data_IF_119542768139
#
_entry.id   IF_119542768139
#
_cell.length_a   1.000
_cell.length_b   1.000
_cell.length_c   1.000
_cell.angle_alpha   90.00
_cell.angle_beta   90.00
_cell.angle_gamma   90.00
#
_symmetry.space_group_name_H-M   'P 1'
#
loop_
_entity.id
_entity.type
_entity.pdbx_description
1 polymer ?
#
# COMPACT_ATOMS: atom_id res chain seq x y z
N UNK A 1 -21.22 -14.89 1.59
CA UNK A 1 -20.63 -14.46 0.18
C UNK A 1 -19.23 -13.45 0.22
N UNK A 2 -18.28 -13.63 -0.16
CA UNK A 2 -17.24 -13.12 -0.97
C UNK A 2 -17.56 -12.38 -2.08
N UNK A 3 -17.65 -11.15 -2.10
CA UNK A 3 -18.00 -10.52 -4.06
C UNK A 3 -17.47 -10.61 -4.68
N UNK A 4 -15.89 -10.59 -4.43
CA UNK A 4 -15.34 -10.71 -5.55
C UNK A 4 -14.35 -11.76 -5.43
N UNK A 5 -14.74 -12.80 -5.01
CA UNK A 5 -14.12 -14.17 -4.64
C UNK A 5 -13.11 -14.09 -4.63
N UNK A 6 -12.26 -13.40 -3.75
CA UNK A 6 -10.86 -13.33 -3.23
C UNK A 6 -10.81 -13.02 -1.52
N UNK A 7 -9.98 -13.47 -1.01
CA UNK A 7 -9.96 -13.37 -0.05
C UNK A 7 -7.98 -12.87 0.65
N UNK A 8 -8.02 -12.22 1.89
CA UNK A 8 -6.55 -11.97 2.10
C UNK A 8 -6.62 -13.26 3.80
N UNK A 9 -5.28 -13.70 3.96
CA UNK A 9 -4.88 -14.49 4.70
C UNK A 9 -3.00 -14.67 4.73
N UNK A 10 -2.50 -14.90 5.97
CA UNK A 10 -1.17 -14.66 5.97
C UNK A 10 -0.75 -16.19 5.78
N UNK A 11 0.74 -16.67 5.42
CA UNK A 11 1.22 -17.70 5.25
C UNK A 11 2.83 -17.85 5.26
N UNK A 12 3.54 -18.63 5.80
CA UNK A 12 4.89 -18.62 6.46
C UNK A 12 5.16 -19.84 5.35
N UNK A 13 6.63 -19.38 4.50
CA UNK A 13 7.10 -20.51 3.25
C UNK A 13 8.31 -20.10 3.76
N UNK A 14 9.17 -21.25 3.86
CA UNK A 14 10.96 -20.63 4.02
C UNK A 14 11.39 -19.34 5.03
N UNK A 15 10.49 -19.90 6.40
CA UNK A 15 10.96 -18.84 7.23
C UNK A 15 10.71 -17.46 7.11
N UNK A 16 9.78 -17.10 5.64
CA UNK A 16 9.38 -15.60 5.73
C UNK A 16 8.05 -15.67 5.79
N UNK A 17 7.12 -14.79 6.21
CA UNK A 17 5.50 -14.34 5.88
C UNK A 17 5.57 -13.67 4.90
N UNK A 18 4.29 -14.11 4.78
CA UNK A 18 3.62 -13.61 3.30
C UNK A 18 2.06 -12.82 3.38
N UNK A 19 1.20 -11.71 3.06
CA UNK A 19 0.13 -11.52 2.96
C UNK A 19 -0.54 -12.24 1.71
N UNK A 20 -1.23 -13.01 1.54
CA UNK A 20 -2.01 -13.36 0.39
C UNK A 20 -3.01 -13.19 0.00
N UNK A 21 -3.53 -12.85 -1.31
CA UNK A 21 -4.48 -12.90 -1.77
C UNK A 21 -5.21 -14.09 -2.30
N UNK A 22 -5.90 -15.11 -1.52
CA UNK A 22 -6.56 -16.17 -2.00
C UNK A 22 -7.50 -16.35 -2.95
N UNK A 23 -7.94 -16.98 -3.79
CA UNK A 23 -9.52 -17.40 -4.31
C UNK A 23 -9.47 -18.82 -4.55
N UNK A 24 -11.02 -19.43 -4.19
CA UNK A 24 -10.87 -20.99 -4.34
C UNK A 24 -11.57 -20.75 -5.95
N UNK A 25 -10.99 -21.22 -6.87
CA UNK A 25 -11.49 -22.67 -8.14
C UNK A 25 -11.74 -24.07 -7.75
N UNK A 26 -13.32 -23.95 -7.68
CA UNK A 26 -13.34 -25.66 -8.40
C UNK A 26 -13.31 -26.19 -6.57
N UNK A 27 -13.17 -25.80 -5.54
CA UNK A 27 -12.98 -26.34 -4.30
C UNK A 27 -11.42 -25.81 -3.77
N UNK A 28 -11.01 -25.83 -4.96
CA UNK A 28 -9.27 -25.83 -4.40
C UNK A 28 -9.08 -24.01 -4.00
N UNK A 29 -7.74 -23.90 -2.95
CA UNK A 29 -7.58 -22.97 -2.69
C UNK A 29 -6.37 -22.08 -3.81
N UNK A 30 -6.15 -21.24 -4.65
CA UNK A 30 -5.00 -20.86 -5.21
C UNK A 30 -4.96 -19.28 -4.92
N UNK A 31 -3.58 -18.78 -4.82
CA UNK A 31 -2.75 -17.51 -4.62
C UNK A 31 -2.34 -17.10 -5.51
N UNK A 32 -3.33 -16.06 -5.59
CA UNK A 32 -3.19 -14.79 -7.17
C UNK A 32 -1.61 -13.81 -6.83
N UNK A 33 -1.85 -13.31 -5.37
CA UNK A 33 -0.56 -12.38 -5.09
C UNK A 33 0.24 -12.80 -3.94
N UNK A 34 1.40 -12.76 -3.89
CA UNK A 34 1.81 -12.67 -2.44
C UNK A 34 2.88 -11.56 -1.97
N UNK A 35 2.38 -10.85 -1.12
CA UNK A 35 3.15 -10.23 -0.36
C UNK A 35 4.32 -10.02 0.32
N UNK A 36 5.10 -9.79 0.61
CA UNK A 36 6.40 -10.59 1.40
C UNK A 36 6.19 -9.14 2.54
N UNK A 37 6.56 -9.82 3.70
CA UNK A 37 6.75 -9.14 5.27
C UNK A 37 8.23 -8.16 5.28
N UNK A 38 8.28 -7.01 5.60
CA UNK A 38 8.84 -6.58 6.19
C UNK A 38 9.40 -6.51 7.25
N UNK A 39 10.34 -6.25 7.59
CA UNK A 39 10.89 -6.15 9.06
C UNK A 39 10.24 -5.25 9.83
N UNK A 40 9.42 -4.59 9.83
CA UNK A 40 8.32 -3.59 10.09
C UNK A 40 7.43 -4.84 10.51
N UNK A 41 6.78 -5.87 10.02
CA UNK A 41 5.57 -5.93 10.06
C UNK A 41 4.52 -5.92 9.13
N UNK A 42 5.28 -5.00 8.33
CA UNK A 42 4.37 -4.56 7.16
C UNK A 42 4.53 -5.35 5.27
N UNK A 43 3.37 -5.72 4.75
CA UNK A 43 3.49 -6.33 3.52
C UNK A 43 3.70 -5.20 2.79
N UNK A 44 4.49 -5.81 1.41
CA UNK A 44 4.53 -4.60 0.36
C UNK A 44 4.67 -5.31 -1.23
N UNK A 45 3.85 -4.18 -2.33
CA UNK A 45 3.99 -5.07 -3.51
C UNK A 45 4.66 -4.07 -4.33
N UNK A 46 4.92 -4.71 -5.76
CA UNK A 46 5.26 -3.68 -6.75
C UNK A 46 4.13 -3.34 -7.46
N UNK A 47 3.95 -1.81 -8.01
CA UNK A 47 3.07 -1.89 -9.28
C UNK A 47 4.29 -1.61 -10.08
N UNK A 48 4.16 -1.95 -11.31
CA UNK A 48 4.89 -1.51 -12.50
C UNK A 48 4.13 0.01 -13.06
N UNK A 49 4.99 0.53 -13.79
CA UNK A 49 4.49 1.64 -13.99
C UNK A 49 3.49 1.76 -15.19
N UNK A 50 3.61 0.34 -15.96
CA UNK A 50 2.25 0.31 -17.17
C UNK A 50 1.12 -0.29 -16.61
N UNK A 51 0.79 -1.10 -15.35
CA UNK A 51 -0.25 -1.39 -14.58
C UNK A 51 -0.98 0.24 -14.02
N UNK A 52 0.02 1.31 -13.58
CA UNK A 52 -0.74 2.54 -13.26
C UNK A 52 -1.38 3.25 -14.59
N UNK A 53 -0.50 3.33 -15.68
CA UNK A 53 -1.06 3.50 -16.45
C UNK A 53 -2.02 3.26 -16.75
N UNK A 54 -2.24 2.09 -16.98
CA UNK A 54 -3.73 1.03 -17.40
C UNK A 54 -4.89 2.14 -16.41
N UNK A 55 -4.62 1.41 -14.88
CA UNK A 55 -5.76 1.99 -14.01
C UNK A 55 -5.91 3.40 -14.30
N UNK A 56 -4.98 4.15 -14.24
CA UNK A 56 -5.41 5.93 -14.76
C UNK A 56 -6.02 6.20 -15.43
N UNK A 57 -6.22 5.00 -16.82
CA UNK A 57 -7.32 5.13 -17.50
C UNK A 57 -8.66 4.51 -17.46
N UNK A 58 -8.62 3.79 -16.25
CA UNK A 58 -9.83 3.30 -16.43
C UNK A 58 -10.91 3.85 -15.16
N UNK A 59 -9.91 4.95 -14.24
CA UNK A 59 -10.63 5.72 -13.37
C UNK A 59 -10.74 6.79 -13.79
N UNK A 60 -11.75 7.70 -13.85
CA UNK A 60 -11.91 9.12 -13.95
C UNK A 60 -10.45 10.01 -13.45
N UNK A 61 -10.27 10.70 -14.20
CA UNK A 61 -8.91 11.68 -13.77
C UNK A 61 -8.98 11.86 -12.45
N UNK A 62 -9.91 12.16 -12.29
CA UNK A 62 -10.25 12.70 -10.50
C UNK A 62 -10.16 11.96 -9.55
N UNK A 63 -10.56 10.64 -9.81
CA UNK A 63 -10.49 9.69 -8.72
C UNK A 63 -9.30 9.40 -8.75
N UNK A 64 -8.88 8.89 -9.75
CA UNK A 64 -7.25 8.74 -9.80
C UNK A 64 -6.06 9.38 -9.38
N UNK A 65 -6.09 10.62 -9.12
CA UNK A 65 -5.53 11.96 -8.45
C UNK A 65 -6.15 11.78 -6.81
N UNK A 66 -7.17 11.56 -6.72
CA UNK A 66 -7.81 11.54 -5.19
C UNK A 66 -7.43 10.45 -4.28
N UNK A 67 -6.87 8.95 -4.96
CA UNK A 67 -6.19 8.00 -4.20
C UNK A 67 -4.90 8.20 -4.54
N UNK A 68 -4.38 8.90 -5.35
CA UNK A 68 -3.02 8.84 -5.38
C UNK A 68 -2.62 9.66 -4.23
N UNK A 69 -3.41 10.76 -4.00
CA UNK A 69 -2.83 11.93 -3.65
C UNK A 69 -3.36 11.43 -1.63
N UNK A 70 -4.29 10.58 -1.08
CA UNK A 70 -4.57 9.76 -0.20
C UNK A 70 -2.52 8.46 -0.05
N UNK A 71 -2.28 8.63 -0.76
CA UNK A 71 -1.69 7.39 -0.61
C UNK A 71 0.13 8.13 -1.13
N UNK A 72 0.35 8.76 -1.64
CA UNK A 72 1.74 9.38 -1.57
C UNK A 72 1.91 10.81 -1.80
N UNK A 73 1.65 11.95 -0.67
CA UNK A 73 2.01 12.93 -0.41
C UNK A 73 1.44 13.94 0.74
N UNK A 74 1.98 13.40 1.90
CA UNK A 74 1.60 14.59 3.16
C UNK A 74 1.72 15.87 2.61
N UNK A 75 0.61 16.81 2.23
CA UNK A 75 0.65 17.78 2.28
C UNK A 75 1.17 18.86 2.94
N UNK A 76 1.83 20.03 3.08
CA UNK A 76 2.53 20.55 4.03
C UNK A 76 1.60 20.59 5.66
N UNK A 77 0.18 20.52 5.60
CA UNK A 77 -0.23 20.86 6.66
C UNK A 77 -0.25 18.77 7.65
N UNK A 78 -0.24 18.19 6.40
CA UNK A 78 0.03 16.70 7.07
C UNK A 78 1.19 16.76 7.75
N UNK A 79 2.58 17.28 7.17
CA UNK A 79 3.53 17.17 7.85
C UNK A 79 3.71 17.91 8.70
N UNK A 80 3.24 19.23 9.35
CA UNK A 80 3.32 20.08 9.96
C UNK A 80 2.63 19.32 11.27
N UNK A 81 0.98 18.87 10.91
CA UNK A 81 0.42 17.85 12.28
C UNK A 81 1.42 17.14 12.45
N UNK A 82 2.36 16.22 11.58
CA UNK A 82 3.22 15.10 11.71
C UNK A 82 4.36 14.98 12.89
N UNK A 83 4.64 16.54 12.60
CA UNK A 83 6.06 16.78 13.12
C UNK A 83 5.61 17.48 14.64
N UNK A 84 4.66 18.31 14.59
CA UNK A 84 4.03 18.87 16.10
C UNK A 84 3.67 17.63 16.90
N UNK A 85 3.00 16.88 16.26
CA UNK A 85 2.66 15.65 17.22
C UNK A 85 3.51 13.80 17.48
N UNK A 86 4.69 14.18 16.92
CA UNK A 86 5.55 13.24 17.08
C UNK A 86 6.64 13.27 18.25
N UNK A 87 6.02 13.44 19.36
CA UNK A 87 7.26 13.19 20.59
C UNK A 87 7.77 12.20 20.66
N UNK A 88 9.01 13.24 20.47
CA UNK A 88 9.94 11.91 21.09
C UNK A 88 10.86 11.32 20.29
N UNK A 89 10.44 11.77 18.72
CA UNK A 89 11.53 11.84 17.57
C UNK A 89 11.66 12.81 17.06
N UNK A 90 13.26 13.46 16.85
CA UNK A 90 13.56 14.60 16.96
C UNK A 90 13.87 15.10 15.11
N UNK A 91 12.93 15.25 14.34
CA UNK A 91 12.49 15.81 13.15
C UNK A 91 13.36 17.22 12.97
N UNK A 92 13.74 17.62 14.02
CA UNK A 92 14.00 19.16 14.06
C UNK A 92 14.86 19.75 13.01
N UNK A 93 15.59 18.80 12.48
CA UNK A 93 17.23 19.30 11.55
C UNK A 93 16.37 19.29 10.24
N UNK A 94 15.16 18.87 9.51
CA UNK A 94 15.12 19.01 7.93
C UNK A 94 14.95 20.31 7.21
N UNK A 95 15.62 20.23 6.54
CA UNK A 95 15.41 21.88 5.97
C UNK A 95 14.75 21.69 4.87
N UNK A 96 13.23 21.84 4.69
CA UNK A 96 12.48 21.61 4.21
C UNK A 96 12.42 22.68 3.11
N UNK A 97 12.26 22.69 1.62
CA UNK A 97 12.81 23.10 0.89
C UNK A 97 11.42 24.02 0.49
N UNK A 98 11.86 25.19 0.43
CA UNK A 98 10.02 26.59 0.17
C UNK A 98 10.76 26.60 -1.42
N UNK A 99 9.37 26.41 -1.84
CA UNK A 99 8.89 26.45 -3.77
C UNK A 99 8.59 28.03 -3.50
#
# INVERSE_FOLDING_TARGET
>A
MRLNGFHIETMSENQKEYLCLATNRSGNKYISEKMPAYFSGLYYTYISPIEINVVSKIYDHNSFILWHDRLDHPGSTMMHKIIENSLGHSLTNVKIPQS
#
